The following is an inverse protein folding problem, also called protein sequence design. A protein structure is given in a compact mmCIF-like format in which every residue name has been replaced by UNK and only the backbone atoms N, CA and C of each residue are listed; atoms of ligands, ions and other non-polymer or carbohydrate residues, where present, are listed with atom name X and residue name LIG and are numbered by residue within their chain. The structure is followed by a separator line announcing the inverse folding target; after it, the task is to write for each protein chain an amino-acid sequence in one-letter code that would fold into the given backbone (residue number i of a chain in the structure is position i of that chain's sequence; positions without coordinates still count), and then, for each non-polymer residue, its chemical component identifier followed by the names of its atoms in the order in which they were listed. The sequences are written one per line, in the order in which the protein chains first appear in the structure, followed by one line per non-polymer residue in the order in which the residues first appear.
data_IF_826319515124
#
_entry.id   IF_826319515124
#
_cell.length_a   1.000
_cell.length_b   1.000
_cell.length_c   1.000
_cell.angle_alpha   90.00
_cell.angle_beta   90.00
_cell.angle_gamma   90.00
#
_symmetry.space_group_name_H-M   'P 1'
#
loop_
_entity.id
_entity.type
_entity.pdbx_description
1 polymer ?
#
# COMPACT_ATOMS: atom_id res chain seq x y z
N UNK A 1 -36.84 -1.11 -14.99
CA UNK A 1 -35.67 -1.78 -15.01
C UNK A 1 -35.11 -3.05 -14.30
N UNK A 2 -34.94 -4.35 -14.96
CA UNK A 2 -34.70 -5.46 -14.06
C UNK A 2 -33.41 -5.50 -13.41
N UNK A 3 -32.82 -5.90 -12.10
CA UNK A 3 -32.02 -6.14 -11.44
C UNK A 3 -30.74 -6.92 -11.87
N UNK A 4 -31.17 -7.98 -13.18
CA UNK A 4 -31.06 -8.91 -13.45
C UNK A 4 -29.72 -8.14 -14.47
N UNK A 5 -29.72 -7.03 -14.88
CA UNK A 5 -29.00 -6.44 -15.73
C UNK A 5 -27.71 -5.91 -15.22
N UNK A 6 -27.82 -5.70 -13.60
CA UNK A 6 -26.89 -5.16 -13.07
C UNK A 6 -26.34 -6.43 -12.35
N UNK A 7 -24.76 -6.71 -12.39
CA UNK A 7 -24.01 -7.44 -11.93
C UNK A 7 -23.27 -7.25 -10.19
N UNK A 8 -23.00 -7.62 -9.33
CA UNK A 8 -22.25 -7.54 -8.14
C UNK A 8 -21.14 -7.55 -8.97
N UNK A 9 -20.00 -6.57 -8.44
CA UNK A 9 -18.65 -6.24 -8.69
C UNK A 9 -18.01 -6.89 -7.72
N UNK A 10 -17.00 -7.53 -7.87
CA UNK A 10 -15.83 -7.61 -6.51
C UNK A 10 -14.84 -6.20 -6.26
N UNK A 11 -14.70 -6.29 -5.39
CA UNK A 11 -13.63 -5.48 -4.81
C UNK A 11 -12.49 -5.48 -5.71
N UNK A 12 -11.89 -4.62 -5.97
CA UNK A 12 -10.78 -4.35 -7.27
C UNK A 12 -9.39 -4.48 -6.40
N UNK A 13 -8.94 -5.86 -5.88
CA UNK A 13 -7.93 -6.00 -5.27
C UNK A 13 -7.32 -7.01 -5.71
N UNK A 14 -6.62 -7.11 -5.45
CA UNK A 14 -6.00 -8.95 -6.05
C UNK A 14 -4.31 -9.22 -5.16
N UNK A 15 -4.54 -10.18 -5.24
CA UNK A 15 -2.73 -10.97 -4.67
C UNK A 15 -1.68 -10.70 -5.36
N UNK A 16 -0.45 -10.34 -5.04
CA UNK A 16 0.60 -10.59 -6.46
C UNK A 16 1.20 -11.97 -5.75
N UNK A 17 2.32 -11.79 -6.47
CA UNK A 17 3.44 -13.46 -5.91
C UNK A 17 3.85 -13.16 -4.46
N UNK A 18 3.33 -11.97 -4.06
CA UNK A 18 4.88 -11.51 -3.04
C UNK A 18 3.51 -11.73 -1.54
N UNK A 19 2.48 -11.67 -1.77
CA UNK A 19 0.92 -11.84 -1.41
C UNK A 19 0.78 -10.36 -0.41
N UNK A 20 0.76 -9.23 -1.25
CA UNK A 20 0.33 -7.82 -1.29
C UNK A 20 -1.21 -7.74 -2.00
N UNK A 21 -1.67 -7.32 -1.73
CA UNK A 21 -2.92 -6.91 -2.20
C UNK A 21 -2.63 -5.72 -2.94
N UNK A 22 -2.83 -5.71 -4.17
CA UNK A 22 -2.76 -4.40 -5.35
C UNK A 22 -4.06 -4.24 -6.01
N UNK A 23 -4.16 -3.20 -6.66
CA UNK A 23 -5.14 -2.56 -7.73
C UNK A 23 -5.11 -2.99 -8.82
N UNK A 24 -5.74 -4.24 -9.64
CA UNK A 24 -5.11 -4.91 -10.43
C UNK A 24 -4.82 -4.13 -11.53
N UNK A 25 -4.34 -4.27 -12.46
CA UNK A 25 -3.86 -3.43 -13.87
C UNK A 25 -3.07 -2.06 -13.29
N UNK A 26 -2.74 -1.88 -12.20
CA UNK A 26 -1.54 -1.30 -11.54
C UNK A 26 -0.37 -1.88 -10.59
N UNK A 27 0.42 -0.70 -10.31
CA UNK A 27 1.58 -0.95 -9.32
C UNK A 27 0.95 -0.42 -8.08
N UNK A 28 -0.13 -0.02 -8.05
CA UNK A 28 -0.94 0.51 -6.51
C UNK A 28 -1.22 -0.14 -5.92
N UNK A 29 -0.54 -0.41 -4.04
CA UNK A 29 -1.38 -1.04 -3.28
C UNK A 29 -2.40 -0.54 -2.35
N UNK A 30 -2.76 -1.58 -1.87
CA UNK A 30 -3.95 -1.52 -0.49
C UNK A 30 -3.08 -0.01 0.49
N UNK A 31 -2.06 -0.57 0.64
CA UNK A 31 -1.42 -0.21 1.83
C UNK A 31 -1.11 1.74 1.44
N UNK A 32 -1.09 1.88 0.29
CA UNK A 32 -0.72 3.14 -0.64
C UNK A 32 -2.17 3.93 -0.46
N UNK A 33 -2.80 3.54 -1.01
CA UNK A 33 -4.70 3.67 -0.46
C UNK A 33 -4.49 4.62 0.86
N UNK A 34 -4.57 3.26 1.24
CA UNK A 34 -4.97 3.15 2.85
C UNK A 34 -4.20 4.56 3.99
N UNK A 35 -3.04 4.56 3.55
CA UNK A 35 -1.79 5.57 4.22
C UNK A 35 -2.26 6.68 3.54
N UNK A 36 -2.54 6.87 2.44
CA UNK A 36 -2.72 8.58 1.86
C UNK A 36 -4.46 8.98 2.58
N UNK A 37 -5.44 7.71 2.72
CA UNK A 37 -6.73 8.39 3.49
C UNK A 37 -6.89 9.18 5.26
N UNK A 38 -5.77 7.62 5.49
CA UNK A 38 -5.54 8.34 6.94
C UNK A 38 -4.42 9.43 7.12
N UNK A 39 -4.18 10.29 6.44
CA UNK A 39 -3.47 11.27 5.78
C UNK A 39 -4.60 12.18 6.09
N UNK A 40 -5.72 12.26 5.89
CA UNK A 40 -6.90 12.80 5.83
C UNK A 40 -6.79 13.10 4.08
N UNK A 41 -6.58 12.44 2.97
CA UNK A 41 -6.96 12.96 1.68
C UNK A 41 -8.43 12.76 1.38
N UNK A 42 -8.86 12.84 0.62
CA UNK A 42 -10.01 12.87 0.38
C UNK A 42 -10.20 11.70 -1.42
N UNK A 43 -11.17 10.57 -1.56
CA UNK A 43 -10.80 10.05 -2.42
C UNK A 43 -10.64 10.50 -3.87
N UNK A 44 -11.20 11.78 -4.06
CA UNK A 44 -10.31 12.57 -5.17
C UNK A 44 -9.27 12.93 -5.05
N UNK A 45 -8.45 13.31 -4.08
CA UNK A 45 -7.00 13.79 -3.66
C UNK A 45 -6.70 12.98 -4.01
N UNK A 46 -6.75 11.48 -3.30
CA UNK A 46 -5.73 10.08 -3.89
C UNK A 46 -5.89 9.52 -5.06
N UNK A 47 -7.09 9.89 -5.77
CA UNK A 47 -6.80 9.39 -7.19
C UNK A 47 -6.23 10.71 -8.12
N UNK A 48 -6.08 11.74 -7.70
CA UNK A 48 -5.01 12.48 -8.48
C UNK A 48 -3.77 12.31 -8.17
N UNK A 49 -3.68 11.74 -6.91
CA UNK A 49 -2.17 11.70 -6.55
C UNK A 49 -1.36 10.20 -7.13
N UNK A 50 -2.64 9.20 -7.78
CA UNK A 50 -2.61 7.66 -8.37
C UNK A 50 -3.95 7.68 -9.05
N UNK A 51 -3.22 8.52 -10.65
CA UNK A 51 -4.29 8.37 -11.91
C UNK A 51 -4.31 7.03 -12.55
N UNK A 52 -3.11 6.36 -12.52
CA UNK A 52 -3.47 5.01 -13.03
C UNK A 52 -4.96 3.87 -11.83
N UNK A 53 -5.07 4.55 -11.18
CA UNK A 53 -6.56 3.67 -9.77
C UNK A 53 -7.49 4.76 -10.62
N UNK A 54 -8.82 4.41 -11.01
CA UNK A 54 -9.92 4.53 -11.36
C UNK A 54 -10.57 5.03 -10.42
N UNK A 55 -11.13 6.40 -10.18
CA UNK A 55 -11.70 7.19 -8.66
C UNK A 55 -12.22 5.90 -8.77
N UNK A 56 -13.11 5.07 -9.33
CA UNK A 56 -14.44 4.41 -8.83
C UNK A 56 -13.78 2.69 -7.95
N UNK A 57 -12.43 2.73 -8.46
CA UNK A 57 -11.66 1.82 -7.80
C UNK A 57 -11.30 2.05 -5.96
N UNK A 58 -10.20 3.72 -5.92
CA UNK A 58 -10.40 4.68 -4.86
C UNK A 58 -11.88 4.20 -4.12
N UNK A 59 -12.67 4.82 -4.34
CA UNK A 59 -14.00 4.52 -3.36
C UNK A 59 -14.55 3.40 -3.36
N UNK A 60 -14.06 2.20 -4.10
CA UNK A 60 -14.32 0.45 -3.83
C UNK A 60 -13.46 0.02 -2.20
N UNK A 61 -12.21 0.52 -2.94
CA UNK A 61 -11.14 0.21 -1.61
C UNK A 61 -11.09 0.49 -0.49
N UNK A 62 -11.55 2.13 -1.25
CA UNK A 62 -11.84 2.35 0.91
C UNK A 62 -13.22 1.93 1.61
N UNK A 63 -13.96 1.64 0.65
CA UNK A 63 -15.14 0.80 1.06
C UNK A 63 -14.91 -0.05 1.45
N UNK A 64 -13.90 -0.88 1.31
CA UNK A 64 -13.21 -2.56 1.90
C UNK A 64 -12.58 -1.80 3.07
N UNK A 65 -12.06 -1.28 3.15
CA UNK A 65 -11.17 -0.53 4.12
C UNK A 65 -12.36 -0.63 5.19
N UNK A 66 -13.12 0.50 4.81
CA UNK A 66 -13.81 0.97 5.91
C UNK A 66 -14.80 -0.10 6.39
N UNK A 67 -15.03 -1.41 6.02
CA UNK A 67 -15.63 -2.07 6.46
C UNK A 67 -14.97 -3.56 7.19
N UNK A 68 -13.88 -3.37 6.97
CA UNK A 68 -12.50 -4.41 6.80
C UNK A 68 -11.69 -3.89 8.03
N UNK A 69 -11.84 -3.12 8.48
CA UNK A 69 -11.09 -2.22 9.24
C UNK A 69 -9.33 -2.74 10.14
N UNK A 70 -10.10 -3.93 10.96
CA UNK A 70 -9.22 -4.41 12.09
C UNK A 70 -8.61 -5.34 11.23
N UNK A 71 -8.93 -6.22 10.10
CA UNK A 71 -8.38 -6.86 9.54
C UNK A 71 -7.56 -6.37 8.35
N UNK A 72 -7.82 -5.31 7.95
CA UNK A 72 -6.74 -4.94 7.06
C UNK A 72 -5.55 -4.03 7.78
N UNK A 73 -5.93 -3.46 9.01
CA UNK A 73 -4.97 -2.93 9.64
C UNK A 73 -3.44 -4.41 10.18
N UNK A 74 -4.09 -5.14 10.28
CA UNK A 74 -3.64 -6.31 11.08
C UNK A 74 -2.91 -7.04 9.60
N UNK A 75 -3.31 -6.96 8.74
CA UNK A 75 -2.56 -7.42 7.16
C UNK A 75 -1.19 -6.11 7.26
N UNK A 76 -1.83 -4.29 6.86
CA UNK A 76 -0.79 -3.77 7.00
C UNK A 76 0.20 -3.61 8.09
N UNK A 77 0.45 -3.86 9.79
CA UNK A 77 1.59 -4.27 10.21
C UNK A 77 1.72 -5.42 10.23
N UNK A 78 1.16 -6.87 9.92
CA UNK A 78 1.85 -7.75 8.96
C UNK A 78 3.27 -7.45 8.13
N UNK A 79 2.41 -6.70 7.29
CA UNK A 79 3.48 -6.69 5.95
C UNK A 79 4.69 -5.74 6.61
N UNK A 80 4.57 -4.35 7.58
CA UNK A 80 5.61 -3.70 7.92
C UNK A 80 6.04 -4.52 8.65
N UNK A 81 5.71 -5.48 9.71
CA UNK A 81 6.96 -6.61 10.32
C UNK A 81 7.87 -7.08 9.11
N UNK A 82 7.48 -7.84 8.33
CA UNK A 82 8.05 -8.62 7.39
C UNK A 82 9.10 -7.74 6.88
N UNK A 83 8.70 -6.72 6.17
CA UNK A 83 9.39 -5.38 5.68
C UNK A 83 11.36 -5.16 6.94
N UNK A 84 10.02 -4.84 8.03
CA UNK A 84 11.36 -4.87 9.26
C UNK A 84 12.45 -5.54 9.45
N UNK A 85 11.93 -7.23 9.20
CA UNK A 85 12.81 -8.39 9.80
C UNK A 85 13.31 -8.30 8.27
N UNK A 86 13.28 -8.53 7.09
CA UNK A 86 13.98 -7.61 5.69
C UNK A 86 15.06 -7.11 6.10
N UNK A 87 14.61 -6.11 6.36
CA UNK A 87 15.65 -4.75 6.48
C UNK A 87 16.77 -5.07 8.04
N UNK A 88 16.35 -5.79 8.93
CA UNK A 88 17.33 -5.92 9.75
C UNK A 88 18.19 -7.56 9.35
N UNK A 89 17.94 -8.29 8.81
CA UNK A 89 18.76 -9.34 8.22
C UNK A 89 19.48 -8.71 7.00
N UNK A 90 19.33 -7.96 6.60
CA UNK A 90 20.18 -7.11 4.93
C UNK A 90 21.16 -5.99 5.90
N UNK A 91 20.75 -5.39 6.87
CA UNK A 91 21.96 -5.08 7.89
C UNK A 91 22.57 -5.85 8.69
N UNK A 92 22.12 -6.72 8.93
CA UNK A 92 23.45 -7.91 9.42
C UNK A 92 24.22 -8.82 8.53
N UNK A 93 23.81 -8.95 7.31
CA UNK A 93 24.50 -9.28 6.27
C UNK A 93 25.55 -8.27 5.89
N UNK A 94 24.56 -7.39 5.39
CA UNK A 94 25.74 -6.08 5.01
C UNK A 94 25.83 -5.14 5.85
N UNK A 95 26.48 -5.06 6.67
CA UNK A 95 26.24 -3.70 7.83
C UNK A 95 26.85 -2.62 7.06
N UNK A 96 25.48 -1.30 7.17
CA UNK A 96 25.78 -0.15 6.30
C UNK A 96 26.12 1.01 7.05
N UNK A 97 26.53 0.31 8.68
CA UNK A 97 26.91 1.48 9.36
C UNK A 97 27.81 2.15 9.38
N UNK A 98 29.06 1.29 8.75
CA UNK A 98 30.33 2.16 8.99
C UNK A 98 30.62 3.35 7.33
N UNK A 99 29.80 2.21 6.49
CA UNK A 99 29.87 2.94 4.93
C UNK A 99 28.48 4.68 4.93
N UNK A 100 27.59 4.05 5.74
CA UNK A 100 27.02 5.54 6.35
C UNK A 100 27.69 6.79 7.23
N UNK A 101 28.49 6.17 8.07
CA UNK A 101 29.76 7.18 8.44
C UNK A 101 30.13 7.59 7.56
N UNK A 102 31.14 6.82 6.87
CA UNK A 102 32.07 7.22 5.81
C UNK A 102 31.72 8.19 4.73
N UNK A 103 30.41 8.01 4.53
CA UNK A 103 29.49 8.70 3.42
C UNK A 103 29.08 10.37 4.26
N UNK A 104 28.52 10.27 5.52
CA UNK A 104 28.36 11.56 5.93
C UNK A 104 29.48 12.61 6.29
N UNK A 105 30.74 11.42 6.62
CA UNK A 105 32.13 12.08 6.85
C UNK A 105 32.72 13.16 5.65
N UNK A 106 32.02 12.40 4.56
CA UNK A 106 32.69 13.05 3.04
C UNK A 106 31.94 13.92 2.79
N UNK A 107 30.60 14.50 3.37
CA UNK A 107 29.47 15.62 3.35
C UNK A 107 29.76 16.58 3.61
N UNK A 108 30.57 16.29 4.81
CA UNK A 108 30.58 17.09 5.85
C UNK A 108 32.40 17.71 5.40
N UNK A 109 32.94 17.03 4.91
CA UNK A 109 34.09 17.89 4.24
C UNK A 109 34.17 19.34 3.38
#
# INVERSE_FOLDING_TARGET
MTAAALEPEPVPLVLDEAGRLMVPGTRISLDLLVAAFQRGQSPEAIHENFPTVALADVYAVLSYYLRHRTEVQAYLAEADREADEIQARIEAEFPTDGLRAKLLARLNE
#
